data_IF_265224953772
#
_entry.id   IF_265224953772
#
_cell.length_a   1.000
_cell.length_b   1.000
_cell.length_c   1.000
_cell.angle_alpha   90.00
_cell.angle_beta   90.00
_cell.angle_gamma   90.00
#
_symmetry.space_group_name_H-M   'P 1'
#
loop_
_entity.id
_entity.type
_entity.pdbx_description
1 polymer ?
#
# COMPACT_ATOMS: atom_id res chain seq x y z
N UNK A 1 -26.37 -23.88 -14.07
CA UNK A 1 -26.58 -22.53 -15.05
C UNK A 1 -25.16 -22.54 -16.05
N UNK A 2 -25.26 -22.79 -17.21
CA UNK A 2 -24.20 -22.46 -18.18
C UNK A 2 -24.76 -21.62 -19.15
N UNK A 3 -24.28 -19.83 -18.61
CA UNK A 3 -24.74 -18.55 -18.98
C UNK A 3 -23.68 -18.72 -20.42
N UNK A 4 -24.35 -18.67 -21.51
CA UNK A 4 -23.66 -18.42 -22.56
C UNK A 4 -22.60 -16.86 -22.54
N UNK A 5 -21.49 -17.23 -22.58
CA UNK A 5 -20.48 -16.01 -22.40
C UNK A 5 -20.83 -14.92 -23.48
N UNK A 6 -21.28 -13.82 -23.34
CA UNK A 6 -21.13 -12.94 -24.39
C UNK A 6 -20.06 -12.08 -24.24
N UNK A 7 -19.08 -12.14 -25.38
CA UNK A 7 -18.33 -11.46 -26.02
C UNK A 7 -18.03 -10.55 -25.43
N UNK A 8 -19.69 -9.27 -25.93
CA UNK A 8 -19.33 -8.11 -25.89
C UNK A 8 -19.47 -7.73 -24.35
N UNK A 9 -20.54 -8.71 -23.27
CA UNK A 9 -20.55 -8.08 -21.95
C UNK A 9 -19.30 -8.38 -21.63
N UNK A 10 -18.30 -9.29 -21.72
CA UNK A 10 -16.63 -9.27 -21.46
C UNK A 10 -16.22 -7.82 -21.68
N UNK A 11 -15.96 -7.26 -22.84
CA UNK A 11 -15.78 -6.05 -23.20
C UNK A 11 -15.98 -4.87 -22.77
N UNK A 12 -17.24 -4.95 -22.32
CA UNK A 12 -17.43 -3.77 -21.53
C UNK A 12 -17.08 -4.00 -20.11
N UNK A 13 -17.19 -5.21 -19.82
CA UNK A 13 -16.35 -5.18 -18.33
C UNK A 13 -15.38 -5.17 -18.34
N UNK A 14 -14.60 -5.50 -19.01
CA UNK A 14 -13.02 -5.42 -18.91
C UNK A 14 -12.70 -3.80 -19.02
N UNK A 15 -13.36 -3.12 -19.91
CA UNK A 15 -13.32 -1.79 -20.06
C UNK A 15 -13.46 -0.82 -18.90
N UNK A 16 -15.02 -1.39 -18.15
CA UNK A 16 -15.08 -0.46 -16.81
C UNK A 16 -13.77 -0.41 -15.87
N UNK A 17 -13.37 -2.06 -15.78
CA UNK A 17 -12.14 -2.64 -15.07
C UNK A 17 -10.69 -1.65 -15.42
N UNK A 18 -10.60 -1.61 -16.80
CA UNK A 18 -9.34 -0.75 -17.11
C UNK A 18 -9.67 0.73 -16.82
N UNK A 19 -10.54 1.22 -16.90
CA UNK A 19 -11.01 2.71 -16.78
C UNK A 19 -10.85 3.37 -15.18
N UNK A 20 -11.53 2.06 -14.75
CA UNK A 20 -12.09 2.65 -13.11
C UNK A 20 -10.57 2.53 -12.19
N UNK A 21 -9.37 1.54 -12.81
CA UNK A 21 -8.10 1.46 -12.39
C UNK A 21 -7.16 2.76 -12.84
N UNK A 22 -7.41 2.92 -14.30
CA UNK A 22 -6.65 4.08 -14.82
C UNK A 22 -6.86 5.11 -13.48
N UNK A 23 -8.20 5.52 -13.20
CA UNK A 23 -8.81 6.70 -12.69
C UNK A 23 -7.98 6.97 -11.01
N UNK A 24 -8.33 5.35 -10.86
CA UNK A 24 -7.52 5.35 -9.55
C UNK A 24 -6.19 5.37 -9.29
N UNK A 25 -5.07 5.02 -10.75
CA UNK A 25 -3.58 5.13 -10.18
C UNK A 25 -3.66 6.59 -10.83
N UNK A 26 -4.64 7.93 -11.17
CA UNK A 26 -3.81 8.85 -11.33
C UNK A 26 -4.26 9.57 -10.46
N UNK A 27 -5.48 9.34 -9.77
CA UNK A 27 -5.88 10.19 -8.36
C UNK A 27 -4.37 9.30 -7.22
N UNK A 28 -4.29 8.42 -7.10
CA UNK A 28 -3.16 7.73 -6.36
C UNK A 28 -1.97 8.13 -6.49
N UNK A 29 -0.92 9.08 -7.86
CA UNK A 29 -0.38 9.19 -8.09
C UNK A 29 -0.27 10.78 -8.54
N UNK A 30 -1.07 11.56 -7.91
CA UNK A 30 -1.76 13.17 -7.50
C UNK A 30 -1.78 12.98 -6.26
N UNK A 31 -2.15 11.96 -5.70
CA UNK A 31 -2.15 11.90 -3.89
C UNK A 31 -0.32 11.81 -3.69
N UNK A 32 0.17 11.35 -3.97
CA UNK A 32 1.89 10.90 -4.00
C UNK A 32 2.29 11.62 -4.44
N UNK A 33 2.29 12.71 -5.54
CA UNK A 33 3.08 14.21 -6.18
C UNK A 33 2.53 15.20 -4.79
N UNK A 34 1.25 14.74 -4.75
CA UNK A 34 0.97 16.42 -2.86
C UNK A 34 2.06 15.83 -2.14
N UNK A 35 2.00 14.50 -1.54
CA UNK A 35 2.67 14.14 -0.29
C UNK A 35 4.57 14.51 -0.65
N UNK A 36 4.79 14.19 -1.43
CA UNK A 36 6.19 14.45 -1.99
C UNK A 36 6.76 16.28 -2.03
N UNK A 37 5.68 16.94 -2.31
CA UNK A 37 5.72 18.30 -2.51
C UNK A 37 5.84 19.03 -0.99
N UNK A 38 4.53 18.34 -0.19
CA UNK A 38 4.88 18.59 1.15
C UNK A 38 5.87 17.78 1.98
N UNK A 39 6.55 16.64 1.97
CA UNK A 39 7.74 16.62 2.45
C UNK A 39 9.25 17.18 2.12
N UNK A 40 8.91 17.89 0.37
CA UNK A 40 10.25 18.82 0.45
C UNK A 40 10.37 20.45 1.14
N UNK A 41 9.32 20.76 0.74
CA UNK A 41 8.59 21.62 1.50
C UNK A 41 8.82 21.47 2.84
N UNK A 42 8.50 20.88 3.92
CA UNK A 42 8.88 20.95 5.01
C UNK A 42 10.35 20.90 5.65
N UNK A 43 11.08 20.52 4.67
CA UNK A 43 12.65 19.57 4.21
C UNK A 43 12.61 18.05 5.46
N UNK A 44 11.41 17.45 5.10
CA UNK A 44 10.75 16.07 5.79
C UNK A 44 11.65 15.09 4.64
N UNK A 45 11.73 15.36 3.43
CA UNK A 45 12.35 14.57 2.37
C UNK A 45 12.79 15.15 1.29
N UNK A 46 14.11 14.41 0.85
CA UNK A 46 14.17 14.61 -0.57
C UNK A 46 14.15 13.79 -1.71
N UNK A 47 13.87 14.05 -3.09
CA UNK A 47 13.81 13.45 -3.83
C UNK A 47 14.45 13.77 -5.12
N UNK A 48 15.58 13.30 -5.19
CA UNK A 48 16.72 13.65 -6.19
C UNK A 48 17.00 12.83 -7.58
N UNK A 49 15.65 12.15 -8.10
CA UNK A 49 16.15 11.20 -8.97
C UNK A 49 15.11 12.01 -9.82
N UNK A 50 16.36 12.71 -10.80
CA UNK A 50 16.02 13.16 -11.90
C UNK A 50 16.03 13.44 -13.04
N UNK A 51 16.16 12.40 -13.98
CA UNK A 51 16.68 11.56 -15.66
C UNK A 51 15.51 12.28 -16.63
N UNK A 52 14.53 11.07 -16.99
CA UNK A 52 13.94 11.69 -17.50
C UNK A 52 13.01 11.06 -17.29
N UNK A 53 11.18 11.26 -18.41
CA UNK A 53 9.74 10.88 -18.19
C UNK A 53 9.68 9.07 -17.41
N UNK A 54 10.40 8.80 -18.80
CA UNK A 54 10.06 7.26 -18.09
C UNK A 54 10.78 6.86 -17.31
N UNK A 55 11.93 6.79 -17.16
CA UNK A 55 12.92 6.80 -16.16
C UNK A 55 12.70 6.91 -14.43
N UNK A 56 12.21 8.42 -14.55
CA UNK A 56 11.52 8.80 -13.27
C UNK A 56 10.07 8.05 -13.39
N UNK A 57 9.56 8.02 -14.28
CA UNK A 57 8.19 7.08 -13.58
C UNK A 57 8.39 5.60 -13.12
N UNK A 58 9.34 5.10 -13.97
CA UNK A 58 9.79 3.64 -13.62
C UNK A 58 10.47 3.44 -12.18
N UNK A 59 11.24 4.36 -12.09
CA UNK A 59 12.26 4.10 -10.75
C UNK A 59 11.03 5.09 -9.51
N UNK A 60 10.01 5.59 -9.85
CA UNK A 60 9.11 5.79 -8.49
C UNK A 60 7.68 5.34 -8.36
N UNK A 61 7.42 4.45 -9.36
CA UNK A 61 6.44 3.56 -9.62
C UNK A 61 6.91 2.48 -8.93
N UNK A 62 7.88 2.07 -9.06
CA UNK A 62 8.38 0.64 -8.46
C UNK A 62 9.08 0.91 -7.27
N UNK A 63 9.48 1.75 -6.92
CA UNK A 63 9.27 2.11 -5.16
C UNK A 63 7.87 2.01 -4.73
N UNK A 64 6.72 2.74 -5.09
CA UNK A 64 5.15 2.27 -4.85
C UNK A 64 5.34 1.48 -5.13
N UNK A 65 5.01 0.36 -5.77
CA UNK A 65 4.74 -0.98 -6.08
C UNK A 65 5.73 -2.16 -5.10
N UNK A 66 6.99 -2.25 -5.30
CA UNK A 66 7.52 -3.01 -4.22
C UNK A 66 7.15 -2.48 -2.96
N UNK A 67 7.22 -1.01 -2.01
CA UNK A 67 6.40 -0.65 -1.18
C UNK A 67 4.99 -1.57 -0.44
N UNK A 68 4.07 -1.65 -1.64
CA UNK A 68 2.62 -2.05 -1.56
C UNK A 68 3.27 -3.69 -1.41
N UNK A 69 3.82 -4.27 -2.19
CA UNK A 69 4.06 -5.93 -1.96
C UNK A 69 5.09 -5.82 -0.68
N UNK A 70 5.65 -4.86 -0.12
CA UNK A 70 6.30 -5.47 1.36
C UNK A 70 5.12 -5.34 2.22
N UNK A 71 4.63 -4.02 2.09
CA UNK A 71 3.52 -4.06 3.34
C UNK A 71 2.23 -5.23 3.79
N UNK A 72 1.87 -5.49 2.47
CA UNK A 72 1.41 -6.90 1.86
C UNK A 72 1.52 -7.90 1.83
N UNK A 73 2.54 -8.12 1.71
CA UNK A 73 3.43 -9.86 2.39
C UNK A 73 3.09 -9.70 4.26
N UNK A 74 3.67 -8.41 4.56
CA UNK A 74 3.67 -8.33 6.09
C UNK A 74 2.63 -8.79 6.65
N UNK A 75 1.34 -7.96 6.45
CA UNK A 75 0.15 -8.03 6.60
C UNK A 75 0.03 -9.59 6.20
N UNK A 76 -0.19 -10.13 5.39
CA UNK A 76 -0.80 -11.27 5.02
C UNK A 76 -0.05 -12.66 6.07
N UNK A 77 1.19 -12.01 6.24
CA UNK A 77 1.87 -13.08 6.87
C UNK A 77 1.49 -12.82 8.75
N UNK A 78 1.37 -12.06 9.11
CA UNK A 78 0.65 -10.92 10.65
C UNK A 78 -0.72 -11.69 10.78
N UNK A 79 -1.41 -11.81 9.54
CA UNK A 79 -2.73 -12.95 9.50
C UNK A 79 -2.82 -13.89 9.93
N UNK A 80 -1.85 -14.77 9.21
CA UNK A 80 -1.93 -16.10 8.99
C UNK A 80 -1.11 -16.45 10.42
N UNK A 81 0.18 -16.04 11.34
CA UNK A 81 0.49 -15.75 12.44
C UNK A 81 -0.50 -15.39 13.21
N UNK A 82 -1.80 -14.33 13.55
CA UNK A 82 -2.71 -14.74 14.25
C UNK A 82 -4.11 -15.67 14.09
N UNK A 83 -3.86 -16.48 13.08
CA UNK A 83 -4.88 -17.43 12.80
C UNK A 83 -4.57 -18.85 13.77
N UNK A 84 -2.93 -19.00 13.13
CA UNK A 84 -2.62 -20.22 13.95
C UNK A 84 -2.14 -20.04 15.44
N UNK A 85 -2.04 -18.90 16.06
CA UNK A 85 -1.48 -18.65 17.47
C UNK A 85 -2.66 -17.81 18.30
N UNK A 86 -3.95 -18.02 17.89
CA UNK A 86 -4.22 -17.71 18.45
C UNK A 86 -4.98 -17.32 19.58
N UNK A 87 -4.26 -17.98 20.78
CA UNK A 87 -3.96 -18.59 21.91
C UNK A 87 -3.18 -17.45 22.82
N UNK A 88 -2.50 -16.64 21.92
CA UNK A 88 -1.38 -15.76 22.17
C UNK A 88 -1.90 -14.57 22.42
N UNK A 89 -1.69 -13.78 24.02
CA UNK A 89 -2.17 -12.29 23.89
C UNK A 89 -1.27 -11.49 22.90
N UNK A 90 -0.34 -11.48 22.67
CA UNK A 90 -0.04 -10.41 21.73
C UNK A 90 -0.21 -10.56 20.35
N UNK A 91 -1.56 -11.42 20.40
CA UNK A 91 -1.61 -11.49 18.61
C UNK A 91 -3.43 -11.41 18.84
N UNK A 92 -3.82 -10.36 19.90
CA UNK A 92 -5.10 -9.49 19.84
C UNK A 92 -5.49 -8.39 20.09
N UNK A 93 -5.97 -7.98 19.66
CA UNK A 93 -6.73 -6.37 19.88
C UNK A 93 -5.36 -5.27 19.55
N UNK A 94 -5.10 -4.44 20.09
CA UNK A 94 -4.02 -3.13 19.76
C UNK A 94 -3.03 -3.32 20.25
N UNK A 95 -2.22 -4.82 20.94
CA UNK A 95 -1.33 -5.55 20.66
C UNK A 95 -0.73 -6.44 19.48
N UNK A 96 -1.81 -6.25 18.62
CA UNK A 96 -1.35 -6.95 17.31
C UNK A 96 -1.18 -6.00 16.37
N UNK A 97 -2.02 -4.67 16.23
CA UNK A 97 -1.69 -3.69 15.54
C UNK A 97 -0.75 -3.06 15.77
N UNK A 98 -0.48 -3.35 16.77
CA UNK A 98 1.24 -2.15 16.99
C UNK A 98 2.45 -2.95 16.53
N UNK A 99 2.21 -4.53 16.94
CA UNK A 99 3.27 -5.33 16.34
C UNK A 99 3.05 -5.12 14.90
N UNK A 100 2.16 -5.56 14.23
CA UNK A 100 2.44 -5.15 12.86
C UNK A 100 1.93 -4.29 12.27
N UNK A 101 2.31 -2.72 12.40
CA UNK A 101 2.82 -1.97 11.67
C UNK A 101 4.28 -1.52 12.33
N UNK A 102 4.80 -1.88 13.17
CA UNK A 102 6.45 -1.62 13.65
C UNK A 102 6.91 -2.65 12.50
N UNK A 103 6.58 -4.00 12.50
CA UNK A 103 6.94 -4.78 11.49
C UNK A 103 7.51 -3.94 10.25
N UNK A 104 5.69 -3.64 9.97
CA UNK A 104 5.66 -2.86 8.56
C UNK A 104 6.47 -1.83 8.35
N UNK A 105 6.66 -0.67 9.45
CA UNK A 105 7.82 0.39 9.19
C UNK A 105 9.03 -0.03 8.97
N UNK A 106 9.76 -1.35 9.94
CA UNK A 106 10.96 -1.51 9.99
C UNK A 106 11.37 -2.06 8.87
N UNK A 107 10.41 -3.25 8.08
CA UNK A 107 10.55 -3.64 7.15
C UNK A 107 10.70 -3.33 5.38
N UNK A 108 9.70 -1.75 5.81
CA UNK A 108 9.33 -0.72 4.27
C UNK A 108 11.01 -0.24 4.67
N UNK A 109 11.33 0.06 5.81
CA UNK A 109 12.93 1.33 5.61
C UNK A 109 13.96 0.12 5.17
N UNK A 110 13.89 -1.38 5.90
CA UNK A 110 14.65 -1.85 5.64
C UNK A 110 15.32 -2.74 3.61
N UNK A 111 13.62 -3.27 3.28
CA UNK A 111 13.59 -3.46 2.08
C UNK A 111 14.06 -2.87 1.35
N UNK A 112 12.89 -1.57 0.92
CA UNK A 112 12.67 -0.44 0.41
C UNK A 112 13.43 0.80 0.39
N UNK A 113 13.18 2.07 1.11
CA UNK A 113 14.07 2.50 1.73
C UNK A 113 15.30 2.57 1.41
N UNK A 114 15.88 1.57 1.78
CA UNK A 114 17.37 1.66 1.76
C UNK A 114 17.81 1.43 0.03
N UNK A 115 17.07 0.47 -0.38
CA UNK A 115 17.79 0.67 -1.70
C UNK A 115 17.05 1.61 -2.76
N UNK A 116 16.02 2.23 -2.29
CA UNK A 116 16.14 3.72 -3.28
C UNK A 116 16.58 5.30 -2.93
N UNK A 117 18.24 4.76 -2.69
CA UNK A 117 18.85 5.49 -2.64
C UNK A 117 19.16 7.24 -3.56
N UNK A 118 17.58 7.73 -4.16
CA UNK A 118 17.36 9.16 -4.45
C UNK A 118 16.00 9.42 -3.89
N UNK A 119 15.62 8.58 -3.27
CA UNK A 119 14.54 8.94 -2.18
C UNK A 119 14.94 9.04 -0.57
N UNK A 120 15.09 10.25 -0.06
CA UNK A 120 15.53 10.26 1.50
C UNK A 120 14.39 10.33 1.76
N UNK A 121 13.73 10.11 3.12
CA UNK A 121 12.85 10.09 3.93
C UNK A 121 13.13 9.76 5.33
N UNK A 122 12.84 11.06 6.44
CA UNK A 122 13.16 10.67 7.59
C UNK A 122 12.81 9.16 7.99
N UNK A 123 13.57 8.61 8.96
CA UNK A 123 12.77 7.09 9.32
C UNK A 123 11.64 8.23 9.92
N UNK A 124 11.71 8.79 11.21
CA UNK A 124 10.54 9.32 12.11
C UNK A 124 9.17 9.34 11.04
N UNK A 125 9.30 10.29 9.55
CA UNK A 125 8.63 10.56 9.18
C UNK A 125 7.65 9.37 8.33
N UNK A 126 8.62 8.48 7.93
CA UNK A 126 7.87 7.22 7.38
C UNK A 126 7.03 6.71 8.24
N UNK A 127 7.37 6.51 9.81
CA UNK A 127 6.80 5.85 10.61
C UNK A 127 5.40 6.77 10.65
N UNK A 128 5.34 8.37 10.37
CA UNK A 128 4.12 9.35 10.80
C UNK A 128 3.26 8.79 9.53
N UNK A 129 3.93 8.62 8.11
CA UNK A 129 3.49 8.06 7.16
C UNK A 129 2.60 7.00 7.38
N UNK A 130 3.62 5.72 7.44
CA UNK A 130 2.80 4.56 7.61
C UNK A 130 1.66 4.34 8.61
N UNK A 131 1.85 5.37 10.06
CA UNK A 131 1.07 5.27 10.70
C UNK A 131 -0.25 6.10 10.62
N UNK A 132 -0.19 6.90 9.46
CA UNK A 132 -1.52 7.35 8.80
C UNK A 132 -2.02 6.71 8.11
N UNK A 133 -1.02 5.68 7.22
CA UNK A 133 -2.61 4.97 6.46
C UNK A 133 -2.32 3.70 6.60
N UNK A 134 -1.98 3.26 7.63
CA UNK A 134 -3.09 2.10 8.35
C UNK A 134 -3.92 2.49 9.34
N UNK A 135 -3.74 3.42 10.02
CA UNK A 135 -5.05 3.95 10.81
C UNK A 135 -6.41 4.39 9.74
N UNK A 136 -5.89 5.18 8.18
CA UNK A 136 -6.90 4.84 6.89
C UNK A 136 -7.38 3.51 6.86
N UNK A 137 -6.80 2.83 6.70
CA UNK A 137 -7.06 1.38 5.93
C UNK A 137 -7.74 0.86 7.30
N UNK A 138 -7.28 0.80 8.36
CA UNK A 138 -8.70 0.40 9.67
C UNK A 138 -9.89 0.73 9.73
N UNK A 139 -9.98 2.21 9.41
CA UNK A 139 -11.06 3.22 9.68
C UNK A 139 -11.86 2.63 8.14
N UNK A 140 -11.19 2.57 6.91
CA UNK A 140 -12.01 2.63 5.50
C UNK A 140 -12.25 1.45 5.34
N UNK A 141 -11.39 0.04 5.78
CA UNK A 141 -11.67 -1.22 5.67
C UNK A 141 -11.47 -1.84 7.08
N UNK A 142 -12.37 -1.86 7.93
CA UNK A 142 -12.17 -2.57 8.91
C UNK A 142 -12.71 -4.06 8.88
N UNK A 143 -11.87 -4.71 9.11
CA UNK A 143 -11.98 -6.08 8.67
C UNK A 143 -12.37 -6.47 6.87
N UNK A 144 -11.56 -6.44 6.28
CA UNK A 144 -12.30 -7.70 5.24
C UNK A 144 -13.56 -8.32 5.89
N UNK A 145 -14.20 -7.89 6.01
CA UNK A 145 -15.75 -8.76 6.03
C UNK A 145 -16.06 -9.23 4.57
N UNK A 146 -16.09 -10.77 4.52
CA UNK A 146 -16.21 -11.72 3.44
C UNK A 146 -17.61 -11.07 2.72
N UNK A 147 -17.07 -9.89 1.49
CA UNK A 147 -18.17 -9.46 0.85
C UNK A 147 -18.90 -10.58 0.09
N UNK A 148 -18.55 -12.16 -0.01
CA UNK A 148 -19.29 -13.18 -0.29
C UNK A 148 -20.19 -13.92 0.94
N UNK A 149 -20.35 -13.23 2.22
CA UNK A 149 -21.46 -13.23 3.06
C UNK A 149 -22.34 -12.93 2.87
N UNK A 150 -24.00 -14.34 2.19
CA UNK A 150 -24.97 -14.48 1.84
C UNK A 150 -25.13 -14.56 3.05
N UNK A 151 -26.50 -13.91 3.82
CA UNK A 151 -27.75 -14.20 4.34
C UNK A 151 -27.94 -15.46 4.77
#
# INVERSE_FOLDING_TARGET
>A
MKGKFNMMSLFVVLSIFIISGMVFLILLAFGLYGLSRILIFLQLGEFEYNKGFYDNLIYYGSYILLSYFVIFCIEYTMDLLRKKLYASPYLKGTTFHLITYTVMVVMFYYMVHIYYTKIHIDYWVLMLIIAFLYLCKEVFYPDSEDLNRRP
#
